data_IF_007500464564
#
_entry.id   IF_007500464564
#
_cell.length_a   1.000
_cell.length_b   1.000
_cell.length_c   1.000
_cell.angle_alpha   90.00
_cell.angle_beta   90.00
_cell.angle_gamma   90.00
#
_symmetry.space_group_name_H-M   'P 1'
#
loop_
_entity.id
_entity.type
_entity.pdbx_description
1 polymer ?
#
# COMPACT_ATOMS: atom_id res chain seq x y z
N UNK A 1 8.28 17.79 -5.35
CA UNK A 1 7.47 17.58 -5.62
C UNK A 1 6.82 17.15 -4.65
N UNK A 2 5.45 17.18 -4.20
CA UNK A 2 4.87 16.19 -3.54
C UNK A 2 4.29 15.14 -3.67
N UNK A 3 4.94 14.14 -2.21
CA UNK A 3 5.03 12.38 -2.39
C UNK A 3 4.15 12.43 -1.50
N UNK A 4 2.73 11.82 -1.67
CA UNK A 4 1.98 11.16 -0.33
C UNK A 4 2.21 9.69 -0.61
N UNK A 5 1.73 8.62 0.65
CA UNK A 5 1.76 7.62 0.94
C UNK A 5 0.89 7.39 1.81
N UNK A 6 -0.19 6.75 1.81
CA UNK A 6 -1.09 6.35 2.36
C UNK A 6 -0.85 4.80 2.22
N UNK A 7 -1.10 4.31 3.96
CA UNK A 7 -0.26 3.01 4.35
C UNK A 7 -1.25 1.81 5.07
N UNK A 8 -2.37 1.47 5.42
CA UNK A 8 -3.41 0.40 5.75
C UNK A 8 -2.38 -0.62 5.88
N UNK A 9 -2.51 -1.19 7.06
CA UNK A 9 -2.43 -2.50 7.88
C UNK A 9 -3.47 -3.37 8.08
N UNK A 10 -3.69 -4.57 7.70
CA UNK A 10 -5.07 -5.40 8.17
C UNK A 10 -4.72 -6.30 8.98
N UNK A 11 -5.59 -6.67 9.26
CA UNK A 11 -5.91 -7.71 10.30
C UNK A 11 -5.71 -9.33 9.92
N UNK A 12 -5.35 -9.14 8.69
CA UNK A 12 -5.68 -10.45 7.96
C UNK A 12 -4.33 -10.90 7.26
N UNK A 13 -3.70 -11.89 6.76
CA UNK A 13 -2.94 -12.83 5.88
C UNK A 13 -3.88 -13.04 4.39
N UNK A 14 -3.60 -12.73 3.40
CA UNK A 14 -4.01 -13.55 2.45
C UNK A 14 -3.39 -14.00 1.16
N UNK A 15 -3.89 -14.90 0.14
CA UNK A 15 -3.20 -15.42 -1.14
C UNK A 15 -4.32 -15.39 -1.83
N UNK A 16 -4.05 -14.15 -3.12
CA UNK A 16 -4.83 -14.33 -4.14
C UNK A 16 -4.91 -15.46 -4.95
N UNK A 17 -4.07 -16.31 -5.29
CA UNK A 17 -3.40 -17.53 -6.00
C UNK A 17 -4.91 -18.84 -5.35
N UNK A 18 -4.36 -18.75 -4.24
CA UNK A 18 -4.77 -19.78 -3.16
C UNK A 18 -6.63 -19.47 -2.91
N UNK A 19 -6.71 -18.16 -3.16
CA UNK A 19 -8.32 -17.56 -2.19
C UNK A 19 -8.71 -18.02 -0.89
N UNK A 20 -7.49 -17.96 -0.40
CA UNK A 20 -7.69 -17.80 1.16
C UNK A 20 -7.21 -16.99 2.06
N UNK A 21 -7.67 -16.67 3.07
CA UNK A 21 -7.24 -15.60 4.01
C UNK A 21 -7.67 -16.32 5.82
N UNK A 22 -6.58 -15.72 6.26
CA UNK A 22 -6.22 -15.80 7.75
C UNK A 22 -6.03 -14.82 8.50
N UNK A 23 -6.22 -14.94 9.94
CA UNK A 23 -5.48 -13.74 11.01
C UNK A 23 -4.38 -13.62 10.64
N UNK A 24 -3.91 -11.93 10.50
CA UNK A 24 -2.42 -11.54 10.23
C UNK A 24 -1.70 -12.25 11.79
N UNK A 25 -0.53 -12.01 11.60
CA UNK A 25 0.53 -12.60 12.42
C UNK A 25 1.35 -10.75 12.65
N UNK A 26 2.30 -10.80 13.23
CA UNK A 26 2.97 -9.75 13.39
C UNK A 26 3.78 -9.25 12.36
N UNK A 27 4.10 -10.46 11.92
CA UNK A 27 5.28 -10.38 10.84
C UNK A 27 5.13 -10.19 9.01
N UNK A 28 3.26 -10.90 9.47
CA UNK A 28 2.85 -11.32 7.58
C UNK A 28 1.66 -11.04 7.74
N UNK A 29 1.30 -10.03 7.58
CA UNK A 29 -0.34 -9.05 7.06
C UNK A 29 -0.24 -8.57 5.72
N UNK A 30 -1.29 -8.06 5.21
CA UNK A 30 -1.70 -7.77 3.91
C UNK A 30 -1.77 -6.43 4.32
N UNK A 31 -1.57 -5.90 3.03
CA UNK A 31 -1.67 -3.94 2.98
C UNK A 31 -2.69 -3.88 1.77
N UNK A 32 -3.30 -2.34 2.48
CA UNK A 32 -3.83 -1.61 0.87
C UNK A 32 -2.96 -0.05 1.22
N UNK A 33 -2.46 0.21 0.02
CA UNK A 33 -1.71 1.22 0.07
C UNK A 33 -2.28 2.21 -1.37
N UNK A 34 -2.08 3.66 -0.82
CA UNK A 34 -2.32 4.47 -1.71
C UNK A 34 -0.54 5.33 -2.08
N UNK A 35 -0.53 5.27 -3.59
CA UNK A 35 0.30 5.95 -3.47
C UNK A 35 0.37 7.28 -4.51
N UNK A 36 0.90 8.40 -4.52
CA UNK A 36 0.48 9.42 -5.07
C UNK A 36 2.49 10.64 -5.37
N UNK A 37 2.28 10.70 -6.92
CA UNK A 37 3.87 11.05 -7.46
C UNK A 37 3.63 11.69 -8.51
N UNK A 38 4.41 13.28 -9.12
CA UNK A 38 4.47 13.52 -10.07
C UNK A 38 2.96 13.74 -11.20
N UNK A 39 1.67 13.62 -10.29
CA UNK A 39 0.85 13.97 -10.79
C UNK A 39 0.04 12.25 -10.95
N UNK A 40 0.22 11.84 -10.88
CA UNK A 40 -0.34 9.63 -11.09
C UNK A 40 -0.08 9.58 -9.46
N UNK A 41 -1.12 8.92 -9.89
CA UNK A 41 -1.48 8.30 -8.39
C UNK A 41 -1.88 6.74 -8.82
N UNK A 42 -1.40 5.48 -7.55
CA UNK A 42 -1.78 4.11 -7.28
C UNK A 42 -2.69 3.90 -6.36
N UNK A 43 -3.47 3.09 -6.61
CA UNK A 43 -3.57 1.79 -5.77
C UNK A 43 -2.89 0.36 -5.24
N UNK A 44 -2.46 -0.02 -4.20
CA UNK A 44 -1.75 -1.13 -4.44
C UNK A 44 -1.96 -1.84 -3.15
N UNK A 45 -2.05 -3.70 -3.42
CA UNK A 45 -2.58 -4.63 -2.40
C UNK A 45 -1.71 -5.32 -2.27
N UNK A 46 -1.06 -5.34 -1.38
CA UNK A 46 0.06 -6.70 -1.13
C UNK A 46 -0.76 -7.79 0.02
N UNK A 47 -0.33 -9.13 -0.77
CA UNK A 47 -1.18 -10.37 -0.15
C UNK A 47 -0.31 -11.19 0.50
N UNK A 48 -0.09 -11.44 1.57
CA UNK A 48 0.89 -11.44 2.26
C UNK A 48 2.13 -13.14 2.24
N UNK A 49 0.44 -14.11 2.14
CA UNK A 49 0.62 -15.46 2.35
C UNK A 49 1.48 -15.66 0.78
N UNK A 50 1.25 -15.14 -0.21
CA UNK A 50 1.74 -15.65 -1.70
C UNK A 50 3.15 -14.48 -2.10
N UNK A 51 3.07 -13.33 -0.90
CA UNK A 51 4.10 -12.38 -1.30
C UNK A 51 3.87 -11.81 -3.08
N UNK A 52 2.46 -11.84 -2.98
CA UNK A 52 1.92 -11.00 -4.27
C UNK A 52 1.69 -9.34 -3.61
N UNK A 53 1.52 -8.51 -5.25
CA UNK A 53 1.25 -7.36 -5.00
C UNK A 53 0.91 -6.69 -6.22
N UNK A 54 -0.22 -6.68 -6.38
CA UNK A 54 -1.28 -6.00 -7.18
C UNK A 54 -0.99 -4.39 -7.08
N UNK A 55 -0.98 -3.27 -8.50
CA UNK A 55 -1.20 -2.10 -8.51
C UNK A 55 -1.91 -2.00 -9.71
N UNK A 56 -2.62 -0.80 -9.21
CA UNK A 56 -3.70 -0.24 -9.78
C UNK A 56 -4.30 1.23 -10.47
N UNK A 57 -3.53 1.81 -11.73
CA UNK A 57 -3.35 3.47 -11.84
C UNK A 57 -4.75 3.49 -11.56
N UNK A 58 -4.59 5.10 -10.82
CA UNK A 58 -6.15 5.48 -10.22
C UNK A 58 -5.65 7.04 -11.80
N UNK A 59 -6.21 6.50 -13.11
CA UNK A 59 -6.20 7.84 -14.14
C UNK A 59 -7.06 8.98 -13.65
N UNK A 60 -6.13 9.84 -14.12
CA UNK A 60 -6.34 11.03 -13.67
C UNK A 60 -7.66 12.09 -14.18
N UNK A 61 -8.71 11.79 -13.42
CA UNK A 61 -9.34 12.52 -13.15
C UNK A 61 -8.90 13.95 -12.33
N UNK A 62 -9.21 14.61 -11.88
CA UNK A 62 -9.11 15.60 -10.08
C UNK A 62 -9.17 14.41 -9.29
N UNK A 63 -8.05 13.82 -9.05
CA UNK A 63 -7.66 13.47 -8.12
C UNK A 63 -7.75 14.58 -6.82
N UNK A 64 -9.10 14.49 -6.10
CA UNK A 64 -9.27 15.30 -5.22
C UNK A 64 -8.68 15.05 -3.83
N UNK A 65 -9.04 14.64 -2.79
CA UNK A 65 -8.63 14.55 -1.88
C UNK A 65 -8.27 12.99 -2.25
N UNK A 66 -7.17 12.85 -2.16
CA UNK A 66 -6.39 11.34 -2.05
C UNK A 66 -6.06 10.59 -0.90
N UNK A 67 -6.15 11.10 -0.07
CA UNK A 67 -6.25 11.00 1.47
C UNK A 67 -7.97 10.55 1.63
N UNK A 68 -9.22 11.25 1.29
CA UNK A 68 -10.75 10.87 1.49
C UNK A 68 -11.33 9.40 0.49
N UNK A 69 -10.16 9.55 -0.39
CA UNK A 69 -10.38 8.80 -1.51
C UNK A 69 -9.90 7.35 -0.88
N UNK A 70 -8.64 7.63 0.07
CA UNK A 70 -7.91 5.92 0.37
C UNK A 70 -8.91 5.78 1.40
N UNK A 71 -9.36 6.26 2.10
CA UNK A 71 -9.70 5.78 3.96
C UNK A 71 -10.91 5.71 3.51
N UNK A 72 -12.22 6.36 2.98
CA UNK A 72 -13.47 5.97 2.49
C UNK A 72 -13.19 4.72 1.28
N UNK A 73 -12.71 4.48 0.59
CA UNK A 73 -12.43 2.52 -0.04
C UNK A 73 -12.18 1.91 1.04
N UNK A 74 -11.30 2.07 1.80
CA UNK A 74 -10.48 1.57 2.73
C UNK A 74 -11.08 1.09 3.48
N UNK A 75 -12.19 2.01 4.12
CA UNK A 75 -13.28 1.51 4.94
C UNK A 75 -14.07 0.76 4.84
N UNK A 76 -14.52 0.84 3.49
CA UNK A 76 -16.13 0.48 2.96
C UNK A 76 -15.50 -1.10 2.42
N UNK A 77 -14.26 -1.31 2.21
CA UNK A 77 -14.22 -3.32 1.58
C UNK A 77 -13.31 -3.71 3.22
N UNK A 78 -12.69 -2.86 3.60
CA UNK A 78 -11.68 -3.54 4.80
C UNK A 78 -11.79 -2.96 6.19
N UNK A 79 -12.98 -2.53 6.19
CA UNK A 79 -13.30 -1.88 7.97
C UNK A 79 -13.26 -2.39 8.81
N UNK A 80 -13.52 -3.47 8.46
CA UNK A 80 -13.64 -4.86 9.66
C UNK A 80 -12.16 -5.59 9.62
N UNK A 81 -11.14 -5.10 9.07
CA UNK A 81 -10.10 -6.18 8.81
C UNK A 81 -9.16 -5.25 8.88
N UNK A 82 -9.63 -3.75 9.39
CA UNK A 82 -8.42 -2.81 9.39
C UNK A 82 -7.85 -2.60 10.77
N UNK A 83 -6.41 -2.65 11.00
CA UNK A 83 -6.04 -2.72 12.07
C UNK A 83 -5.22 -1.70 12.84
N UNK A 84 -4.07 -0.70 11.40
CA UNK A 84 -3.63 0.26 11.57
C UNK A 84 -3.67 1.30 9.91
N UNK A 85 -3.47 2.80 9.95
CA UNK A 85 -3.85 3.69 9.12
C UNK A 85 -2.63 4.77 9.49
N UNK A 86 -1.62 4.84 7.78
CA UNK A 86 -0.58 5.88 7.93
C UNK A 86 -0.83 7.05 7.20
N UNK A 87 -0.97 8.67 7.24
CA UNK A 87 -1.06 9.17 6.03
C UNK A 87 0.29 9.96 6.22
N UNK A 88 1.08 9.24 4.89
CA UNK A 88 2.72 10.35 4.80
C UNK A 88 2.83 11.18 3.79
N UNK A 89 3.26 12.64 4.09
CA UNK A 89 3.23 13.56 3.15
C UNK A 89 4.32 14.11 3.11
N UNK A 90 5.52 14.39 1.89
CA UNK A 90 6.84 14.42 1.36
C UNK A 90 6.84 15.62 0.45
N UNK A 91 7.66 16.44 0.58
CA UNK A 91 8.09 17.58 -0.13
C UNK A 91 8.99 17.64 -0.78
N UNK A 92 9.84 16.45 0.01
CA UNK A 92 11.27 16.28 -0.47
C UNK A 92 11.42 15.17 -1.52
N UNK A 93 10.16 14.30 -1.52
CA UNK A 93 9.90 13.05 -2.68
C UNK A 93 9.82 11.68 -1.68
N UNK A 94 10.71 10.90 -2.10
CA UNK A 94 11.00 9.38 -1.30
C UNK A 94 11.72 9.44 -0.01
N UNK A 95 12.55 10.32 -0.34
CA UNK A 95 13.20 10.57 1.00
C UNK A 95 12.90 10.70 2.42
N UNK A 96 12.25 12.05 1.84
CA UNK A 96 10.96 12.42 3.50
C UNK A 96 10.24 11.74 3.68
N UNK A 97 9.81 10.33 2.53
CA UNK A 97 8.80 9.78 2.95
C UNK A 97 9.64 8.52 3.84
N UNK A 98 10.39 8.46 3.12
CA UNK A 98 11.64 7.06 4.46
C UNK A 98 11.53 7.33 6.05
N UNK A 99 12.22 9.03 5.85
CA UNK A 99 12.43 9.74 7.01
C UNK A 99 11.33 9.90 8.31
N UNK A 100 10.01 10.04 7.46
CA UNK A 100 8.41 9.52 7.70
C UNK A 100 7.84 8.21 8.30
N UNK A 101 8.43 7.39 7.83
CA UNK A 101 8.20 5.95 8.16
C UNK A 101 9.04 5.43 9.13
N UNK A 102 10.73 6.13 9.24
CA UNK A 102 11.47 6.04 10.51
C UNK A 102 10.86 6.30 11.84
N UNK A 103 10.55 8.04 11.66
CA UNK A 103 9.75 8.60 12.73
C UNK A 103 9.13 8.21 13.43
N UNK A 104 8.08 7.15 12.55
CA UNK A 104 6.49 6.35 13.14
C UNK A 104 7.25 4.91 13.89
N UNK A 105 8.11 4.55 13.46
CA UNK A 105 9.33 3.38 13.97
C UNK A 105 8.52 2.03 12.97
N UNK A 106 8.37 2.62 11.53
CA UNK A 106 8.29 1.45 10.33
C UNK A 106 9.80 1.88 9.77
N UNK A 107 10.25 0.45 9.16
CA UNK A 107 11.09 0.02 8.31
C UNK A 107 10.98 0.83 7.32
N UNK A 108 12.55 2.01 6.59
CA UNK A 108 11.96 2.36 5.20
C UNK A 108 12.19 1.89 3.70
N UNK A 109 11.63 0.88 4.26
CA UNK A 109 11.21 -0.03 2.69
C UNK A 109 10.17 0.15 2.12
N UNK A 110 10.91 0.71 0.68
CA UNK A 110 10.08 1.47 -0.55
C UNK A 110 10.40 0.39 -1.56
N UNK A 111 9.50 -0.23 -2.34
CA UNK A 111 10.05 -0.65 -3.20
C UNK A 111 9.23 -0.03 -4.69
N UNK A 112 9.93 -0.04 -5.79
CA UNK A 112 9.45 0.86 -6.71
C UNK A 112 9.21 -0.31 -7.82
N UNK A 113 7.73 -0.08 -8.84
CA UNK A 113 7.31 -0.55 -9.70
C UNK A 113 7.87 -0.46 -11.25
N UNK A 114 7.98 -0.82 -11.82
CA UNK A 114 8.02 -0.49 -13.23
C UNK A 114 6.77 0.96 -14.14
N UNK A 115 6.25 1.00 -13.28
CA UNK A 115 4.55 1.93 -13.58
C UNK A 115 4.87 2.89 -12.84
N UNK A 116 5.87 3.50 -12.29
CA UNK A 116 6.49 4.45 -11.37
C UNK A 116 5.66 4.22 -10.05
N UNK A 117 4.59 3.60 -9.11
CA UNK A 117 4.33 3.46 -8.35
C UNK A 117 4.92 2.96 -7.35
N UNK A 118 5.24 3.37 -6.15
CA UNK A 118 5.62 2.95 -5.30
C UNK A 118 5.17 2.44 -3.78
N UNK A 119 5.20 1.47 -2.90
CA UNK A 119 5.05 0.53 -2.10
C UNK A 119 5.83 0.79 -1.04
N UNK A 120 5.24 0.37 0.30
CA UNK A 120 5.60 -0.01 1.80
C UNK A 120 6.38 -1.62 1.62
N UNK A 121 7.14 -2.03 2.18
CA UNK A 121 7.08 -3.29 2.63
C UNK A 121 7.34 -3.66 4.18
N UNK A 122 7.16 -4.57 4.48
CA UNK A 122 7.93 -5.33 5.73
C UNK A 122 8.61 -6.00 5.54
N UNK A 123 9.83 -6.00 6.57
CA UNK A 123 11.38 -5.96 6.52
C UNK A 123 11.44 -7.72 6.43
N UNK A 124 12.36 -8.39 5.30
CA UNK A 124 12.37 -9.89 4.95
C UNK A 124 11.51 -10.09 3.78
N UNK A 125 10.28 -9.18 3.36
CA UNK A 125 9.41 -9.35 2.18
C UNK A 125 9.85 -9.13 0.72
N UNK A 126 9.15 -9.79 0.14
CA UNK A 126 9.92 -10.15 -1.69
C UNK A 126 8.99 -9.93 -2.34
N UNK A 127 8.04 -9.15 -2.08
CA UNK A 127 7.05 -8.94 -3.07
C UNK A 127 7.13 -8.47 -4.84
N UNK A 128 6.45 -9.29 -5.03
CA UNK A 128 6.50 -9.04 -6.93
C UNK A 128 5.39 -9.08 -7.49
N UNK A 129 4.57 -9.26 -8.64
CA UNK A 129 3.00 -9.15 -8.97
C UNK A 129 3.75 -10.72 -9.76
N UNK A 130 2.95 -11.57 -9.06
CA UNK A 130 2.70 -13.19 -9.59
C UNK A 130 1.74 -13.89 -9.85
N UNK A 131 0.43 -12.59 -9.73
CA UNK A 131 -0.97 -13.05 -10.47
C UNK A 131 -1.40 -11.61 -11.51
N UNK A 132 -2.56 -11.71 -11.79
CA UNK A 132 -3.20 -10.23 -12.55
C UNK A 132 -4.63 -10.71 -11.67
N UNK A 133 -4.59 -9.46 -11.21
CA UNK A 133 -6.15 -9.60 -10.65
C UNK A 133 -7.25 -9.63 -11.90
N UNK A 134 -8.28 -11.00 -11.92
CA UNK A 134 -8.99 -11.10 -12.63
C UNK A 134 -10.22 -10.00 -13.10
N UNK A 135 -10.50 -9.80 -14.62
CA UNK A 135 -11.00 -8.73 -14.95
C UNK A 135 -12.73 -8.78 -14.46
#
# INVERSE_FOLDING_TARGET
>A
MTTQLILFRLAIQSSYVANSEEPATEDTFDTIQFFASNGAAWRIKTYATDQDVHVWSLDGGELGDLVELAVSNTEANYGDVLEEGYIIDSETGLDGVREQLEARGLPPHLNETSVGAVFWTPPGSGYKSRSRPGN
#
